data_IF_763751550109
#
_entry.id   IF_763751550109
#
_cell.length_a   1.000
_cell.length_b   1.000
_cell.length_c   1.000
_cell.angle_alpha   90.00
_cell.angle_beta   90.00
_cell.angle_gamma   90.00
#
_symmetry.space_group_name_H-M   'P 1'
#
loop_
_entity.id
_entity.type
_entity.pdbx_description
1 polymer ?
#
# COMPACT_ATOMS: atom_id res chain seq x y z
N UNK A 1 8.62 23.98 -33.66
CA UNK A 1 8.75 23.91 -32.02
C UNK A 1 7.83 22.58 -32.11
N UNK A 2 8.61 21.64 -31.52
CA UNK A 2 7.85 20.56 -31.46
C UNK A 2 7.42 20.68 -29.65
N UNK A 3 6.38 19.73 -29.34
CA UNK A 3 6.21 19.88 -28.12
C UNK A 3 6.77 18.63 -27.57
N UNK A 4 6.99 19.14 -25.75
CA UNK A 4 8.09 18.32 -25.35
C UNK A 4 7.33 16.97 -25.31
N UNK A 5 7.85 15.85 -24.93
CA UNK A 5 7.33 14.18 -24.99
C UNK A 5 6.79 14.45 -23.27
N UNK A 6 5.26 14.44 -23.68
CA UNK A 6 4.42 13.48 -22.67
C UNK A 6 5.30 12.65 -22.10
N UNK A 7 5.45 12.60 -20.78
CA UNK A 7 6.13 11.57 -19.77
C UNK A 7 5.22 10.61 -19.43
N UNK A 8 5.78 9.68 -21.11
CA UNK A 8 5.41 8.20 -20.84
C UNK A 8 5.74 7.80 -19.49
N UNK A 9 4.58 7.26 -18.87
CA UNK A 9 4.93 6.83 -17.58
C UNK A 9 5.01 5.12 -17.71
N UNK A 10 6.81 4.70 -17.73
CA UNK A 10 7.10 3.37 -18.00
C UNK A 10 6.66 1.92 -16.75
N UNK A 11 5.42 1.64 -17.12
CA UNK A 11 5.15 0.21 -16.41
C UNK A 11 5.94 -0.57 -16.63
N UNK A 12 6.50 -1.43 -15.36
CA UNK A 12 7.79 -2.01 -15.29
C UNK A 12 6.66 -3.50 -14.96
N UNK A 13 6.84 -4.11 -16.34
CA UNK A 13 5.74 -5.24 -16.00
C UNK A 13 6.94 -6.63 -15.48
N UNK A 14 6.34 -7.19 -14.34
CA UNK A 14 6.48 -8.39 -14.14
C UNK A 14 5.90 -9.65 -14.15
N UNK A 15 6.47 -10.87 -14.51
CA UNK A 15 5.95 -11.98 -14.86
C UNK A 15 5.66 -12.79 -13.38
N UNK A 16 5.06 -13.22 -12.81
CA UNK A 16 5.05 -13.96 -11.49
C UNK A 16 4.15 -15.37 -12.28
N UNK A 17 4.57 -16.32 -11.34
CA UNK A 17 3.76 -17.61 -11.44
C UNK A 17 2.53 -17.67 -10.23
N UNK A 18 1.47 -17.98 -10.36
CA UNK A 18 0.54 -17.75 -9.46
C UNK A 18 0.13 -19.27 -9.85
N UNK A 19 -0.36 -19.71 -8.55
CA UNK A 19 -0.66 -21.38 -8.32
C UNK A 19 -2.10 -21.46 -9.15
N UNK A 20 -2.86 -22.53 -10.04
CA UNK A 20 -3.63 -22.51 -10.78
C UNK A 20 -5.03 -22.73 -9.57
N UNK A 21 -5.25 -23.13 -8.48
CA UNK A 21 -6.25 -23.22 -7.54
C UNK A 21 -6.55 -21.74 -6.86
N UNK A 22 -5.29 -20.55 -7.00
CA UNK A 22 -5.59 -19.57 -6.66
C UNK A 22 -6.52 -18.43 -8.07
N UNK A 23 -5.87 -18.94 -8.80
CA UNK A 23 -6.94 -18.64 -10.17
C UNK A 23 -8.11 -17.94 -10.47
N UNK A 24 -9.18 -18.87 -10.08
CA UNK A 24 -10.45 -18.52 -9.75
C UNK A 24 -10.76 -18.09 -8.82
N UNK A 25 -10.41 -17.87 -7.83
CA UNK A 25 -10.31 -17.40 -6.36
C UNK A 25 -10.08 -15.69 -6.47
N UNK A 26 -9.13 -15.50 -7.09
CA UNK A 26 -8.89 -14.12 -7.78
C UNK A 26 -9.53 -13.82 -8.76
N UNK A 27 -9.87 -14.53 -9.91
CA UNK A 27 -10.92 -13.49 -11.11
C UNK A 27 -12.15 -13.46 -10.07
N UNK A 28 -12.76 -14.11 -9.26
CA UNK A 28 -14.12 -14.02 -8.72
C UNK A 28 -14.23 -12.55 -7.77
N UNK A 29 -13.03 -12.51 -6.97
CA UNK A 29 -12.21 -11.00 -6.21
C UNK A 29 -12.34 -9.96 -6.70
N UNK A 30 -11.85 -10.07 -8.32
CA UNK A 30 -11.23 -8.70 -8.82
C UNK A 30 -12.03 -8.50 -10.23
N UNK A 31 -12.84 -9.90 -10.56
CA UNK A 31 -13.46 -9.19 -11.98
C UNK A 31 -12.21 -10.15 -13.09
N UNK A 32 -12.69 -10.57 -14.17
CA UNK A 32 -11.47 -10.85 -15.46
C UNK A 32 -10.75 -10.13 -15.25
N UNK A 33 -9.45 -10.47 -15.66
CA UNK A 33 -8.48 -9.69 -15.79
C UNK A 33 -8.23 -8.30 -14.99
N UNK A 34 -9.02 -8.21 -13.93
CA UNK A 34 -7.94 -7.21 -12.89
C UNK A 34 -7.10 -7.95 -12.07
N UNK A 35 -6.32 -9.08 -11.91
CA UNK A 35 -5.85 -9.31 -11.04
C UNK A 35 -4.78 -8.50 -11.25
N UNK A 36 -4.04 -7.96 -12.03
CA UNK A 36 -2.86 -7.19 -11.94
C UNK A 36 -3.09 -6.10 -11.66
N UNK A 37 -4.09 -4.98 -11.29
CA UNK A 37 -4.59 -4.08 -10.78
C UNK A 37 -4.35 -4.66 -9.44
N UNK A 38 -5.37 -5.19 -8.84
CA UNK A 38 -5.52 -5.91 -7.99
C UNK A 38 -3.98 -6.69 -6.82
N UNK A 39 -3.45 -7.10 -7.50
CA UNK A 39 -2.14 -7.57 -6.99
C UNK A 39 -1.35 -6.15 -6.78
N UNK A 40 -1.04 -5.40 -7.71
CA UNK A 40 -0.21 -3.78 -7.57
C UNK A 40 -0.74 -3.28 -6.58
N UNK A 41 -2.57 -3.05 -6.21
CA UNK A 41 -2.84 -2.29 -4.60
C UNK A 41 -1.99 -3.24 -3.79
N UNK A 42 -2.14 -4.61 -3.78
CA UNK A 42 -1.96 -5.55 -2.76
C UNK A 42 -0.17 -5.18 -2.30
N UNK A 43 0.38 -5.07 -3.43
CA UNK A 43 1.77 -5.12 -3.32
C UNK A 43 2.55 -3.45 -3.10
N UNK A 44 1.32 -2.44 -2.97
CA UNK A 44 1.36 -1.05 -2.60
C UNK A 44 1.16 -0.97 -0.83
N UNK A 45 0.15 -1.41 -0.71
CA UNK A 45 -0.49 -1.81 0.83
C UNK A 45 0.54 -2.27 1.42
N UNK A 46 1.67 -3.35 0.77
CA UNK A 46 2.42 -4.07 1.48
C UNK A 46 3.54 -2.91 2.16
N UNK A 47 4.20 -2.61 0.92
CA UNK A 47 4.96 -1.59 1.24
C UNK A 47 4.97 -0.20 2.40
N UNK A 48 3.91 0.10 1.56
CA UNK A 48 3.18 1.25 2.80
C UNK A 48 3.39 0.29 4.30
N UNK A 49 2.48 -0.62 4.46
CA UNK A 49 2.58 -1.24 6.07
C UNK A 49 4.13 -1.42 6.72
N UNK A 50 5.12 -1.83 5.50
CA UNK A 50 6.09 -1.87 5.95
C UNK A 50 6.91 -0.61 6.24
N UNK A 51 7.05 0.39 5.36
CA UNK A 51 7.44 1.41 5.78
C UNK A 51 6.61 2.09 7.09
N UNK A 52 5.20 2.19 7.05
CA UNK A 52 5.11 2.49 8.22
C UNK A 52 5.13 2.00 9.84
N UNK A 53 6.05 0.31 9.89
CA UNK A 53 6.03 -0.17 10.79
C UNK A 53 7.39 0.03 10.73
N UNK A 54 8.19 0.69 9.92
CA UNK A 54 9.39 1.20 10.17
C UNK A 54 9.66 2.64 10.94
N UNK A 55 8.45 3.50 10.69
CA UNK A 55 8.51 4.70 11.24
C UNK A 55 7.73 4.56 12.82
N UNK A 56 6.80 3.09 12.70
CA UNK A 56 6.51 3.42 14.11
C UNK A 56 7.73 3.15 15.39
N UNK A 57 8.37 1.51 14.56
CA UNK A 57 9.66 1.37 15.32
C UNK A 57 10.77 2.35 15.74
N UNK A 58 11.13 3.45 14.92
CA UNK A 58 11.72 4.06 14.75
C UNK A 58 11.19 5.07 16.35
N UNK A 59 10.25 6.14 16.04
CA UNK A 59 9.51 6.56 16.95
C UNK A 59 9.61 5.86 18.54
N UNK A 60 9.05 4.40 18.74
CA UNK A 60 8.76 3.87 20.05
C UNK A 60 10.45 3.57 20.43
N UNK A 61 11.76 3.60 19.70
CA UNK A 61 12.66 3.76 20.24
C UNK A 61 13.51 5.27 20.80
N UNK A 62 12.66 6.20 20.10
CA UNK A 62 13.08 7.43 20.58
C UNK A 62 12.23 8.09 21.40
N UNK A 63 11.36 7.10 21.63
CA UNK A 63 10.13 8.21 22.42
C UNK A 63 9.45 7.39 23.63
N UNK A 64 9.97 5.97 23.33
CA UNK A 64 9.10 4.52 24.47
C UNK A 64 7.85 4.36 23.19
N UNK A 65 7.45 2.69 23.98
CA UNK A 65 6.52 2.43 23.12
C UNK A 65 4.64 3.54 23.28
N UNK A 66 4.38 3.35 21.38
CA UNK A 66 3.55 4.95 21.10
C UNK A 66 2.20 4.07 22.11
N UNK A 67 1.69 5.55 22.98
CA UNK A 67 0.57 4.96 23.92
C UNK A 67 -1.11 5.30 22.80
N UNK A 68 -1.84 4.14 22.91
CA UNK A 68 -2.93 4.25 21.84
C UNK A 68 -3.66 4.94 22.56
N UNK A 69 -3.99 4.89 23.85
CA UNK A 69 -4.70 5.53 24.77
C UNK A 69 -4.76 6.92 24.49
N UNK A 70 -3.47 7.14 24.81
CA UNK A 70 -3.21 8.77 24.70
C UNK A 70 -3.40 9.78 23.59
N UNK A 71 -3.03 8.61 21.92
CA UNK A 71 -3.54 8.58 20.92
C UNK A 71 -4.97 9.38 20.38
N UNK A 72 -5.83 8.55 21.40
CA UNK A 72 -7.01 8.22 21.13
C UNK A 72 -7.81 9.65 21.74
N UNK A 73 -7.11 10.01 22.96
CA UNK A 73 -7.62 11.03 24.07
C UNK A 73 -7.10 12.16 23.00
N UNK A 74 -5.85 12.06 22.31
CA UNK A 74 -5.68 13.29 21.72
C UNK A 74 -6.37 13.62 20.54
N UNK A 75 -7.32 12.39 19.79
CA UNK A 75 -7.36 12.86 18.14
C UNK A 75 -9.13 13.08 18.79
N UNK A 76 -9.73 12.82 19.90
CA UNK A 76 -10.98 13.70 20.57
C UNK A 76 -10.57 15.35 20.74
N UNK A 77 -9.68 15.79 21.54
CA UNK A 77 -9.61 17.23 21.20
C UNK A 77 -9.08 17.37 20.55
N UNK A 78 -8.78 17.27 19.37
CA UNK A 78 -8.35 17.59 18.16
C UNK A 78 -8.73 17.30 17.02
N UNK A 79 -10.12 17.68 16.75
CA UNK A 79 -11.34 16.84 15.52
C UNK A 79 -11.12 17.19 14.04
N UNK A 80 -10.24 18.12 13.76
CA UNK A 80 -9.86 18.69 13.06
C UNK A 80 -8.61 18.00 11.75
N UNK A 81 -8.30 17.06 12.91
CA UNK A 81 -7.03 16.43 11.42
C UNK A 81 -7.68 15.09 10.68
#
# INVERSE_FOLDING_TARGET
MAPPPSRTECVIKHGDSVPEDLVPRADARTGPRRFSDAAARAGARRVHARQLREIIEEYERERGPLDIDGVQDALTEWPDI
#
